data_IF_378463448554
#
_entry.id   IF_378463448554
#
_cell.length_a   1.000
_cell.length_b   1.000
_cell.length_c   1.000
_cell.angle_alpha   90.00
_cell.angle_beta   90.00
_cell.angle_gamma   90.00
#
_symmetry.space_group_name_H-M   'P 1'
#
loop_
_entity.id
_entity.type
_entity.pdbx_description
1 polymer ?
#
# COMPACT_ATOMS: atom_id res chain seq x y z
N UNK A 1 20.71 -7.79 -29.91
CA UNK A 1 20.44 -6.85 -28.82
C UNK A 1 19.09 -5.97 -29.02
N UNK A 2 18.12 -6.89 -28.57
CA UNK A 2 16.68 -6.12 -28.22
C UNK A 2 16.41 -5.24 -26.75
N UNK A 3 16.58 -4.06 -26.37
CA UNK A 3 15.90 -3.73 -25.23
C UNK A 3 14.85 -3.33 -25.38
N UNK A 4 14.13 -4.87 -25.01
CA UNK A 4 12.68 -4.35 -24.65
C UNK A 4 12.86 -3.57 -23.40
N UNK A 5 12.46 -2.34 -23.50
CA UNK A 5 11.69 -1.38 -22.24
C UNK A 5 10.38 -2.13 -21.81
N UNK A 6 10.25 -2.96 -21.20
CA UNK A 6 9.28 -3.39 -19.86
C UNK A 6 9.27 -2.26 -19.03
N UNK A 7 8.92 -1.26 -19.10
CA UNK A 7 8.44 -0.74 -17.90
C UNK A 7 7.29 -1.24 -17.04
N UNK A 8 7.84 -2.31 -16.09
CA UNK A 8 6.96 -2.99 -15.82
C UNK A 8 6.21 -2.11 -14.81
N UNK A 9 4.77 -1.49 -15.15
CA UNK A 9 4.10 -0.77 -14.09
C UNK A 9 3.96 -1.32 -13.05
N UNK A 10 4.53 -0.98 -11.91
CA UNK A 10 4.31 -1.41 -9.92
C UNK A 10 3.22 -0.52 -9.79
N UNK A 11 2.01 -1.28 -10.27
CA UNK A 11 0.63 -1.07 -9.15
C UNK A 11 1.43 -1.22 -7.97
N UNK A 12 1.16 -0.27 -6.86
CA UNK A 12 1.13 -0.19 -5.24
C UNK A 12 -0.41 -0.31 -4.51
N UNK A 13 -0.63 -1.44 -4.18
CA UNK A 13 -1.39 -1.54 -3.29
C UNK A 13 -1.21 -0.80 -2.07
N UNK A 14 -1.93 0.10 -1.59
CA UNK A 14 -1.27 0.05 0.58
C UNK A 14 -2.48 -0.61 1.44
N UNK A 15 -2.10 -1.59 2.16
CA UNK A 15 -2.58 -1.89 3.40
C UNK A 15 -2.71 -1.39 4.44
N UNK A 16 -3.43 -1.41 5.11
CA UNK A 16 -4.00 -0.55 6.46
C UNK A 16 -5.29 -1.46 7.29
N UNK A 17 -4.45 -1.88 8.43
CA UNK A 17 -5.16 -2.37 9.71
C UNK A 17 -6.36 -1.23 10.00
N UNK A 18 -7.13 -1.48 10.17
CA UNK A 18 -8.10 -0.51 11.17
C UNK A 18 -8.23 -0.70 12.71
N UNK A 19 -7.39 -1.62 13.08
CA UNK A 19 -7.77 -1.94 14.61
C UNK A 19 -6.17 -1.94 14.99
N UNK A 20 -5.25 -1.58 14.48
CA UNK A 20 -4.21 -1.13 14.90
C UNK A 20 -3.19 -0.08 14.06
N UNK A 21 -3.60 0.24 13.11
CA UNK A 21 -2.79 0.81 12.29
C UNK A 21 -1.53 1.01 11.85
N UNK A 22 -1.23 -0.72 11.50
CA UNK A 22 -0.31 -1.06 10.74
C UNK A 22 -0.71 -0.87 9.40
N UNK A 23 0.52 -0.89 8.76
CA UNK A 23 0.54 -0.53 7.33
C UNK A 23 1.24 -1.14 6.49
N UNK A 24 1.44 -1.42 5.00
CA UNK A 24 2.45 -2.07 4.47
C UNK A 24 2.03 -1.98 2.87
N UNK A 25 3.11 -1.41 1.84
CA UNK A 25 2.92 -1.36 0.40
C UNK A 25 2.73 -2.68 0.04
N UNK A 26 1.82 -3.43 -0.66
CA UNK A 26 1.86 -4.38 -1.49
C UNK A 26 2.23 -4.29 -3.12
N UNK A 27 3.30 -5.24 -3.75
CA UNK A 27 3.53 -5.34 -4.79
C UNK A 27 2.47 -6.30 -6.11
N UNK A 28 2.02 -5.61 -7.12
CA UNK A 28 1.24 -6.74 -8.15
C UNK A 28 1.64 -7.70 -8.14
N UNK A 29 0.79 -8.68 -8.00
CA UNK A 29 0.92 -10.22 -7.68
C UNK A 29 0.96 -10.40 -6.28
N UNK A 30 1.20 -9.68 -5.66
CA UNK A 30 1.05 -10.30 -3.77
C UNK A 30 -0.22 -9.73 -3.04
N UNK A 31 -0.91 -9.10 -4.26
CA UNK A 31 -2.73 -9.10 -3.47
C UNK A 31 -3.19 -10.65 -3.81
N UNK A 32 -2.36 -11.96 -5.00
CA UNK A 32 -2.63 -13.04 -4.53
C UNK A 32 -2.58 -14.27 -3.65
N UNK A 33 -1.84 -12.96 -2.58
CA UNK A 33 -1.06 -13.67 -1.44
C UNK A 33 -3.09 -13.40 -0.35
N UNK A 34 -3.31 -13.63 0.09
CA UNK A 34 -4.50 -13.96 1.13
C UNK A 34 -4.38 -13.19 2.23
N UNK A 35 -3.82 -11.98 2.62
CA UNK A 35 -3.89 -11.16 3.18
C UNK A 35 -5.53 -10.99 4.32
N UNK A 36 -5.84 -12.47 4.92
CA UNK A 36 -6.90 -11.81 5.89
C UNK A 36 -6.95 -11.78 7.55
N UNK A 37 -5.62 -11.58 7.68
CA UNK A 37 -5.04 -11.19 9.15
C UNK A 37 -4.18 -10.23 9.07
N UNK A 38 -4.39 -9.38 9.72
CA UNK A 38 -2.99 -8.41 10.45
C UNK A 38 -2.01 -9.02 10.85
N UNK A 39 -0.62 -8.90 10.38
CA UNK A 39 0.45 -9.66 10.91
C UNK A 39 0.58 -9.10 12.43
N UNK A 40 0.30 -7.86 13.00
CA UNK A 40 0.52 -7.02 14.32
C UNK A 40 -0.43 -7.68 14.70
N UNK A 41 -1.44 -7.39 14.92
CA UNK A 41 -2.68 -7.65 15.95
C UNK A 41 -3.35 -8.87 15.50
N UNK A 42 -3.19 -9.55 14.66
CA UNK A 42 -3.97 -11.02 14.25
C UNK A 42 -6.24 -10.85 14.08
N UNK A 43 -5.99 -9.52 13.97
CA UNK A 43 -7.30 -9.22 13.49
C UNK A 43 -7.97 -8.71 11.91
N UNK A 44 -8.65 -9.35 11.60
CA UNK A 44 -8.91 -9.43 9.58
C UNK A 44 -9.77 -7.75 8.93
N UNK A 45 -9.26 -6.80 9.97
CA UNK A 45 -10.25 -5.72 9.49
C UNK A 45 -8.62 -5.00 8.80
N UNK A 46 -8.56 -5.34 7.50
CA UNK A 46 -7.62 -4.39 6.69
C UNK A 46 -8.38 -3.84 5.69
N UNK A 47 -8.09 -2.82 5.30
CA UNK A 47 -8.48 -1.91 4.46
C UNK A 47 -7.29 -2.15 2.96
N UNK A 48 -7.36 -2.21 1.72
CA UNK A 48 -6.98 -2.09 0.96
C UNK A 48 -7.23 -0.69 -0.26
N UNK A 49 -6.09 -0.26 -0.42
CA UNK A 49 -6.03 1.42 -0.90
C UNK A 49 -5.50 1.03 -2.65
N UNK A 50 -5.81 1.60 -2.89
CA UNK A 50 -5.30 1.41 -4.33
C UNK A 50 -4.28 2.65 -5.09
N UNK A 51 -2.75 2.45 -5.03
CA UNK A 51 -2.36 3.67 -5.78
C UNK A 51 -2.00 3.71 -7.17
N UNK A 52 -2.16 4.50 -7.92
CA UNK A 52 -1.95 4.53 -9.11
C UNK A 52 -0.14 4.61 -9.40
N UNK A 53 -0.27 3.91 -10.75
CA UNK A 53 1.48 4.08 -11.36
C UNK A 53 1.14 5.58 -11.32
N UNK A 54 3.08 6.09 -10.98
CA UNK A 54 3.46 7.17 -10.61
C UNK A 54 2.84 7.95 -9.68
N UNK A 55 1.87 7.49 -8.44
CA UNK A 55 1.68 8.18 -7.72
C UNK A 55 2.38 7.34 -6.31
N UNK A 56 2.93 8.25 -5.81
CA UNK A 56 3.84 8.37 -4.79
C UNK A 56 2.74 8.70 -3.52
N UNK A 57 3.26 7.99 -2.22
CA UNK A 57 2.12 8.53 -1.00
C UNK A 57 3.21 8.91 0.05
N UNK A 58 2.39 10.10 0.96
CA UNK A 58 3.56 9.85 2.28
C UNK A 58 2.27 9.41 3.48
N UNK A 59 3.67 8.86 3.98
CA UNK A 59 2.07 8.39 5.23
C UNK A 59 2.90 8.74 6.57
N UNK A 60 1.79 9.98 7.22
CA UNK A 60 2.39 10.05 8.88
C UNK A 60 1.40 9.82 10.08
N UNK A 61 1.83 9.01 10.94
CA UNK A 61 0.91 8.61 12.47
C UNK A 61 1.23 9.38 13.56
N UNK A 62 -0.50 9.99 13.50
CA UNK A 62 -0.08 11.12 15.01
C UNK A 62 -1.06 10.41 15.52
N UNK A 63 -0.82 10.67 17.07
CA UNK A 63 -1.74 9.75 18.14
C UNK A 63 -2.86 10.61 18.85
N UNK A 64 -3.22 11.75 17.91
CA UNK A 64 -4.15 12.64 17.90
C UNK A 64 -5.04 12.54 16.89
N UNK A 65 -4.54 12.84 15.89
CA UNK A 65 -5.33 12.66 14.12
C UNK A 65 -5.47 11.37 13.19
N UNK A 66 -4.48 10.51 14.01
CA UNK A 66 -4.64 9.09 13.25
C UNK A 66 -3.56 9.19 12.20
N UNK A 67 -4.13 8.13 11.25
CA UNK A 67 -3.23 7.87 10.46
C UNK A 67 -3.81 9.31 9.04
N UNK A 68 -2.71 9.94 8.60
CA UNK A 68 -2.84 10.84 7.30
C UNK A 68 -1.94 10.33 6.45
N UNK A 69 -2.74 10.31 5.27
CA UNK A 69 -2.09 9.68 3.97
C UNK A 69 -2.29 10.72 2.32
N UNK A 70 -0.85 11.21 1.94
CA UNK A 70 -0.98 12.15 1.17
C UNK A 70 -0.36 11.44 -0.29
N UNK A 71 -1.23 11.77 -1.16
CA UNK A 71 -1.28 11.15 -2.64
C UNK A 71 -0.35 12.07 -3.48
N UNK A 72 0.86 12.13 -3.75
CA UNK A 72 1.66 12.94 -4.67
C UNK A 72 2.03 12.20 -6.60
N UNK A 73 1.94 13.14 -7.22
CA UNK A 73 2.13 12.97 -8.68
C UNK A 73 3.47 12.58 -8.85
N UNK A 74 4.36 11.82 -8.95
CA UNK A 74 6.03 11.74 -9.93
C UNK A 74 5.77 12.37 -10.85
N UNK A 75 6.85 13.30 -10.94
CA UNK A 75 6.77 14.10 -12.28
C UNK A 75 7.24 13.44 -13.39
#
# INVERSE_FOLDING_TARGET
>A
MFVIDLVMQEYRDLVICNNCLWAASLLKDSASVNFQLCPTCGKGDLEIIPVADYESYKMSIDNKRGIEIEFVKDK
#
